data_IF_344606884737
#
_entry.id   IF_344606884737
#
_cell.length_a   1.000
_cell.length_b   1.000
_cell.length_c   1.000
_cell.angle_alpha   90.00
_cell.angle_beta   90.00
_cell.angle_gamma   90.00
#
_symmetry.space_group_name_H-M   'P 1'
#
loop_
_entity.id
_entity.type
_entity.pdbx_description
1 polymer ?
#
# COMPACT_ATOMS: atom_id res chain seq x y z
N UNK A 1 29.25 7.06 -11.65
CA UNK A 1 28.20 6.41 -11.29
C UNK A 1 27.72 5.91 -12.30
N UNK A 2 27.39 4.57 -12.82
CA UNK A 2 27.09 4.01 -13.91
C UNK A 2 25.84 3.97 -14.14
N UNK A 3 25.07 4.62 -15.00
CA UNK A 3 23.66 4.59 -15.82
C UNK A 3 22.91 3.11 -15.24
N UNK A 4 23.42 2.65 -15.56
CA UNK A 4 22.70 1.06 -15.74
C UNK A 4 22.43 0.79 -14.10
N UNK A 5 23.03 1.11 -12.99
CA UNK A 5 23.15 0.96 -11.31
C UNK A 5 21.83 1.55 -11.16
N UNK A 6 21.58 3.17 -11.35
CA UNK A 6 20.76 4.11 -10.83
C UNK A 6 18.99 3.82 -11.46
N UNK A 7 19.05 2.73 -12.10
CA UNK A 7 17.57 2.46 -12.99
C UNK A 7 17.16 1.07 -11.75
N UNK A 8 18.29 0.01 -11.06
CA UNK A 8 17.59 -0.73 -10.35
C UNK A 8 16.78 -0.15 -8.88
N UNK A 9 17.60 1.14 -8.58
CA UNK A 9 17.36 1.68 -7.57
C UNK A 9 15.98 2.26 -7.32
N UNK A 10 15.86 2.76 -8.46
CA UNK A 10 14.27 3.46 -8.87
C UNK A 10 13.05 2.95 -9.07
N UNK A 11 12.83 1.68 -8.61
CA UNK A 11 11.17 1.26 -8.46
C UNK A 11 10.24 1.66 -8.03
N UNK A 12 9.44 1.18 -8.28
CA UNK A 12 8.27 1.47 -7.60
C UNK A 12 8.34 1.07 -6.20
N UNK A 13 8.77 0.13 -5.71
CA UNK A 13 9.06 -0.71 -4.31
C UNK A 13 9.59 0.53 -3.28
N UNK A 14 10.24 2.27 -3.93
CA UNK A 14 10.24 2.94 -3.20
C UNK A 14 9.33 3.82 -2.51
N UNK A 15 7.99 3.60 -3.29
CA UNK A 15 6.71 3.95 -2.61
C UNK A 15 6.38 3.03 -2.32
N UNK A 16 6.42 2.05 -1.83
CA UNK A 16 5.95 1.37 -0.59
C UNK A 16 6.85 1.66 0.61
N UNK A 17 7.71 1.99 0.79
CA UNK A 17 8.55 1.93 2.10
C UNK A 17 8.17 3.01 3.06
N UNK A 18 7.59 4.30 2.46
CA UNK A 18 6.95 5.19 3.47
C UNK A 18 5.31 4.46 4.08
N UNK A 19 5.19 3.27 3.61
CA UNK A 19 3.68 2.62 3.92
C UNK A 19 4.62 1.75 4.82
N UNK A 20 5.05 1.17 4.80
CA UNK A 20 5.59 0.03 5.69
C UNK A 20 6.43 0.72 6.70
N UNK A 21 6.95 2.05 7.00
CA UNK A 21 7.39 2.72 8.04
C UNK A 21 5.84 3.47 8.66
N UNK A 22 5.29 3.58 8.04
CA UNK A 22 3.75 4.15 8.69
C UNK A 22 3.25 3.03 9.69
N UNK A 23 3.08 1.62 8.84
CA UNK A 23 2.67 0.88 9.58
C UNK A 23 3.53 -0.36 10.74
N UNK A 24 5.05 0.02 10.95
CA UNK A 24 5.77 -0.02 11.66
C UNK A 24 5.48 0.68 13.01
N UNK A 25 5.85 2.56 12.81
CA UNK A 25 5.34 3.00 13.57
C UNK A 25 4.23 2.61 14.43
N UNK A 26 3.19 2.46 13.97
CA UNK A 26 2.09 2.04 14.77
C UNK A 26 1.45 1.03 15.03
N UNK A 27 2.51 0.00 14.80
CA UNK A 27 2.47 -1.65 15.64
C UNK A 27 2.27 -1.23 16.79
N UNK A 28 2.45 -0.58 17.62
CA UNK A 28 2.48 -0.66 19.38
C UNK A 28 1.15 0.09 19.83
N UNK A 29 0.69 1.07 19.10
CA UNK A 29 -0.39 2.32 19.08
C UNK A 29 -1.96 1.23 18.81
N UNK A 30 -1.94 -0.06 17.72
CA UNK A 30 -3.29 -0.73 17.67
C UNK A 30 -3.96 -0.84 18.21
N UNK A 31 -5.15 -0.51 17.93
CA UNK A 31 -6.58 -1.08 18.54
C UNK A 31 -6.02 -2.50 18.78
N UNK A 32 -7.70 -2.53 19.93
CA UNK A 32 -7.13 -4.69 20.67
C UNK A 32 -7.36 -5.30 19.28
N UNK A 33 -8.20 -5.08 18.85
CA UNK A 33 -8.50 -5.99 17.47
C UNK A 33 -7.51 -5.95 16.18
N UNK A 34 -6.94 -5.02 16.34
CA UNK A 34 -5.29 -5.48 15.36
C UNK A 34 -4.01 -5.70 16.15
N UNK A 35 -3.96 -5.69 17.33
CA UNK A 35 -2.72 -6.41 18.00
C UNK A 35 -2.75 -8.21 17.83
N UNK A 36 -1.74 -8.26 17.26
CA UNK A 36 -1.23 -9.94 17.03
C UNK A 36 -1.67 -10.74 18.00
N UNK A 37 -1.84 -10.78 19.62
CA UNK A 37 -2.69 -11.49 20.06
C UNK A 37 -3.69 -11.62 20.06
N UNK A 38 -4.69 -11.02 19.30
CA UNK A 38 -5.92 -11.11 19.05
C UNK A 38 -6.46 -11.30 17.77
N UNK A 39 -5.83 -10.55 17.01
CA UNK A 39 -5.81 -10.47 15.20
C UNK A 39 -5.15 -11.90 14.81
N UNK A 40 -6.09 -12.36 14.36
CA UNK A 40 -6.29 -14.12 13.55
C UNK A 40 -6.55 -15.05 14.48
N UNK A 41 -7.21 -15.34 15.67
CA UNK A 41 -7.45 -16.38 16.43
C UNK A 41 -8.45 -17.29 15.84
N UNK A 42 -9.68 -16.51 15.24
CA UNK A 42 -10.37 -16.80 14.41
C UNK A 42 -9.85 -17.01 12.77
N UNK A 43 -8.45 -16.04 12.20
CA UNK A 43 -8.64 -16.29 10.78
C UNK A 43 -8.03 -18.27 10.74
N UNK A 44 -8.99 -18.80 9.71
CA UNK A 44 -8.11 -19.73 8.96
C UNK A 44 -7.12 -19.52 8.19
N UNK A 45 -5.99 -20.20 8.56
CA UNK A 45 -4.50 -20.60 8.69
C UNK A 45 -4.35 -20.21 6.49
N UNK A 46 -5.85 -20.71 6.15
CA UNK A 46 -5.40 -20.42 4.36
C UNK A 46 -6.00 -19.51 3.47
N UNK A 47 -6.30 -18.71 4.47
CA UNK A 47 -6.47 -16.71 4.14
C UNK A 47 -4.87 -16.27 4.82
N UNK A 48 -4.90 -16.50 5.47
CA UNK A 48 -3.56 -16.17 6.31
C UNK A 48 -2.17 -16.23 5.36
N UNK A 49 -2.54 -17.47 4.75
CA UNK A 49 -1.36 -17.56 3.52
C UNK A 49 -1.19 -16.67 2.12
N UNK A 50 -3.15 -17.22 1.81
CA UNK A 50 -3.61 -16.42 0.81
C UNK A 50 -2.38 -14.61 0.68
N UNK A 51 -3.40 -14.56 1.87
CA UNK A 51 -2.77 -13.03 1.99
C UNK A 51 -1.32 -12.43 2.14
N UNK A 52 -0.45 -13.40 2.94
CA UNK A 52 0.85 -13.22 2.67
C UNK A 52 1.58 -13.86 1.53
N UNK A 53 1.08 -14.32 0.74
CA UNK A 53 1.51 -14.73 -0.62
C UNK A 53 1.16 -13.56 -1.41
N UNK A 54 0.32 -13.05 -1.71
CA UNK A 54 -0.52 -12.06 -2.54
C UNK A 54 0.37 -10.90 -2.46
N UNK A 55 0.88 -10.26 -1.05
CA UNK A 55 1.47 -9.14 -0.58
C UNK A 55 3.10 -9.47 -0.79
N UNK A 56 3.65 -10.19 -0.43
CA UNK A 56 4.81 -10.81 -1.17
C UNK A 56 4.85 -10.49 -2.72
N UNK A 57 3.83 -10.98 -3.36
CA UNK A 57 4.12 -10.83 -4.93
C UNK A 57 3.63 -9.68 -5.52
N UNK A 58 3.13 -8.53 -4.81
CA UNK A 58 2.89 -6.95 -4.60
C UNK A 58 3.94 -6.74 -4.50
N UNK A 59 5.11 -6.92 -3.32
CA UNK A 59 6.04 -6.25 -3.38
C UNK A 59 7.37 -6.88 -4.31
N UNK A 60 7.03 -7.99 -4.96
CA UNK A 60 7.74 -8.17 -5.63
C UNK A 60 8.10 -7.98 -7.34
N UNK A 61 6.71 -7.71 -7.12
CA UNK A 61 5.66 -6.71 -8.87
C UNK A 61 6.13 -5.37 -9.01
N UNK A 62 5.95 -4.11 -7.45
CA UNK A 62 6.70 -3.23 -7.45
C UNK A 62 8.34 -3.21 -7.34
N UNK A 63 9.29 -4.41 -6.94
CA UNK A 63 10.32 -4.10 -6.94
C UNK A 63 10.85 -3.98 -8.44
N UNK A 64 10.02 -4.87 -9.40
CA UNK A 64 10.59 -5.08 -10.88
C UNK A 64 9.72 -3.81 -11.69
N UNK A 65 8.96 -3.26 -11.46
CA UNK A 65 8.26 -2.12 -11.88
C UNK A 65 9.11 -1.05 -11.80
N UNK A 66 9.96 -0.75 -12.98
CA UNK A 66 10.35 0.99 -12.89
C UNK A 66 9.87 2.28 -12.63
N UNK A 67 10.14 2.95 -11.44
CA UNK A 67 9.67 4.22 -11.53
C UNK A 67 9.63 5.48 -12.76
N UNK A 68 8.57 5.82 -13.56
CA UNK A 68 8.18 7.07 -13.97
C UNK A 68 7.57 7.52 -14.19
N UNK A 69 8.09 9.58 -14.22
CA UNK A 69 6.22 10.54 -14.15
C UNK A 69 6.75 11.38 -15.02
N UNK A 70 6.73 10.85 -16.21
CA UNK A 70 7.25 11.83 -17.64
C UNK A 70 5.47 11.70 -18.09
N UNK A 71 4.94 10.71 -18.58
CA UNK A 71 3.64 10.96 -19.11
C UNK A 71 2.50 11.99 -18.23
N UNK A 72 1.52 11.84 -18.71
CA UNK A 72 0.14 12.22 -18.18
C UNK A 72 -0.69 11.54 -17.40
N UNK A 73 -0.41 10.22 -17.48
CA UNK A 73 -1.01 9.11 -17.26
C UNK A 73 -0.46 8.93 -15.66
N UNK A 74 0.81 8.74 -15.56
CA UNK A 74 2.00 8.25 -14.77
C UNK A 74 1.77 9.43 -13.65
N UNK A 75 1.52 11.32 -13.93
CA UNK A 75 1.20 11.80 -13.04
C UNK A 75 -0.19 11.91 -12.25
N UNK A 76 -0.85 11.50 -12.89
CA UNK A 76 -2.20 10.62 -12.71
C UNK A 76 -1.95 10.17 -11.63
N UNK A 77 -1.45 8.88 -11.84
CA UNK A 77 -1.06 7.61 -11.28
C UNK A 77 -0.35 8.12 -9.93
N UNK A 78 0.54 9.35 -10.28
CA UNK A 78 0.96 9.63 -8.44
C UNK A 78 0.35 10.78 -7.83
N UNK A 79 -0.61 11.24 -8.34
CA UNK A 79 -1.62 11.60 -7.88
C UNK A 79 -2.72 10.70 -6.99
N UNK A 80 -3.12 9.72 -7.42
CA UNK A 80 -3.92 8.48 -6.83
C UNK A 80 -2.92 8.02 -5.79
N UNK A 81 -1.86 8.06 -6.14
CA UNK A 81 -0.92 7.29 -4.55
C UNK A 81 -1.14 8.41 -3.58
N UNK A 82 -0.76 9.79 -3.86
CA UNK A 82 -0.57 10.13 -2.61
C UNK A 82 -2.00 10.20 -2.18
N UNK A 83 -3.34 10.70 -2.91
CA UNK A 83 -4.37 10.56 -2.17
C UNK A 83 -4.68 9.28 -1.46
N UNK A 84 -4.34 8.18 -2.41
CA UNK A 84 -4.89 6.92 -1.52
C UNK A 84 -4.13 6.57 -0.11
N UNK A 85 -2.47 7.06 -0.25
CA UNK A 85 -1.49 6.79 0.56
C UNK A 85 -2.44 8.28 1.94
N UNK A 86 -2.45 9.23 1.57
CA UNK A 86 -3.36 10.12 2.51
C UNK A 86 -3.98 9.40 3.28
N UNK A 87 -5.70 8.77 2.64
CA UNK A 87 -7.00 8.12 2.99
C UNK A 87 -6.10 6.99 3.81
N UNK A 88 -5.18 6.45 3.67
CA UNK A 88 -4.87 5.42 4.19
C UNK A 88 -4.16 5.38 5.49
N UNK A 89 -3.16 6.66 5.89
CA UNK A 89 -2.42 7.10 6.94
C UNK A 89 -3.75 7.75 7.92
N UNK A 90 -4.93 8.56 7.43
CA UNK A 90 -6.11 8.76 8.39
C UNK A 90 -6.79 7.61 8.19
N UNK A 91 -7.20 7.08 8.00
CA UNK A 91 -7.94 5.25 8.20
C UNK A 91 -7.27 5.17 9.58
N UNK A 92 -5.62 5.06 9.60
CA UNK A 92 -4.84 4.31 10.92
C UNK A 92 -5.55 5.18 12.00
N UNK A 93 -5.14 6.51 11.45
CA UNK A 93 -5.24 8.04 12.74
C UNK A 93 -6.53 7.93 13.57
N UNK A 94 -7.71 7.62 12.61
CA UNK A 94 -9.17 7.65 13.05
C UNK A 94 -8.96 6.42 13.92
N UNK A 95 -8.89 5.25 13.68
CA UNK A 95 -8.79 4.46 15.02
C UNK A 95 -8.18 4.48 15.98
N UNK A 96 -6.85 4.91 16.11
CA UNK A 96 -5.74 4.97 17.50
C UNK A 96 -6.69 6.26 18.39
N UNK A 97 -6.93 7.65 17.68
CA UNK A 97 -7.08 8.38 18.33
C UNK A 97 -8.67 8.85 18.71
N UNK A 98 -9.49 7.89 17.39
CA UNK A 98 -10.68 8.19 18.00
C UNK A 98 -11.53 6.82 17.81
N UNK A 99 -11.15 5.54 18.35
CA UNK A 99 -11.49 4.68 18.84
C UNK A 99 -13.82 4.27 18.95
N UNK A 100 -13.80 5.15 19.74
CA UNK A 100 -15.73 5.10 19.91
C UNK A 100 -16.29 6.15 18.62
N UNK A 101 -15.78 6.54 17.90
CA UNK A 101 -16.11 7.77 16.68
C UNK A 101 -16.94 6.66 16.12
N UNK A 102 -18.45 7.05 15.84
CA UNK A 102 -19.15 6.81 14.55
C UNK A 102 -18.60 6.24 13.77
N UNK A 103 -17.33 7.02 13.12
CA UNK A 103 -16.68 5.90 11.89
C UNK A 103 -16.06 4.56 12.39
N UNK A 104 -15.39 4.64 13.20
CA UNK A 104 -14.68 3.76 13.83
C UNK A 104 -15.07 2.14 14.20
N UNK A 105 -16.71 3.03 15.06
CA UNK A 105 -17.40 1.71 15.37
C UNK A 105 -18.33 1.32 13.92
N UNK A 106 -18.24 2.05 12.59
CA UNK A 106 -18.92 1.44 11.80
C UNK A 106 -18.15 0.50 10.46
N UNK A 107 -18.46 -0.70 10.07
CA UNK A 107 -17.62 -1.51 9.57
C UNK A 107 -17.22 -1.02 8.37
N UNK A 108 -17.28 0.34 7.51
CA UNK A 108 -16.70 0.98 6.68
C UNK A 108 -15.52 1.52 7.56
N UNK A 109 -15.45 2.11 7.98
CA UNK A 109 -14.21 3.10 9.52
C UNK A 109 -13.72 1.98 9.50
N UNK A 110 -14.04 0.79 10.18
CA UNK A 110 -12.89 -0.26 10.89
C UNK A 110 -12.35 -1.08 9.92
N UNK A 111 -12.93 -1.38 8.60
CA UNK A 111 -12.15 -1.58 7.72
C UNK A 111 -11.55 -0.93 6.60
N UNK A 112 -11.34 0.28 6.81
CA UNK A 112 -11.01 1.43 5.91
C UNK A 112 -9.39 1.03 5.94
N UNK A 113 -8.36 0.77 6.91
CA UNK A 113 -7.18 0.17 6.49
C UNK A 113 -6.85 -0.63 5.36
N UNK A 114 -7.51 -1.75 5.36
CA UNK A 114 -8.17 -2.23 4.65
C UNK A 114 -8.01 -2.71 3.09
N UNK A 115 -8.73 -1.64 2.54
CA UNK A 115 -9.43 -1.27 1.29
C UNK A 115 -8.52 0.41 0.95
N UNK A 116 -8.58 0.79 1.68
CA UNK A 116 -7.22 1.83 0.80
C UNK A 116 -6.60 1.80 0.41
N UNK A 117 -5.58 0.61 0.53
CA UNK A 117 -4.55 0.16 -0.13
C UNK A 117 -4.82 0.20 -1.58
N UNK A 118 -6.03 -0.46 -2.23
CA UNK A 118 -6.36 -0.57 -3.31
C UNK A 118 -5.92 1.10 -4.18
N UNK A 119 -6.25 2.17 -3.42
CA UNK A 119 -6.29 3.49 -4.31
C UNK A 119 -4.39 3.98 -4.45
N UNK A 120 -3.51 3.12 -3.87
CA UNK A 120 -2.25 3.49 -3.73
C UNK A 120 -1.67 2.11 -4.62
N UNK A 121 -2.44 1.29 -4.38
CA UNK A 121 -1.70 0.30 -5.73
C UNK A 121 -2.04 0.75 -7.25
N UNK A 122 -3.16 1.10 -6.97
CA UNK A 122 -3.46 1.67 -8.42
C UNK A 122 -2.72 2.77 -9.10
N UNK A 123 -2.56 3.64 -8.04
CA UNK A 123 -1.70 4.52 -7.91
C UNK A 123 -0.14 4.40 -8.48
N UNK A 124 0.38 3.34 -8.01
CA UNK A 124 1.55 2.96 -8.56
C UNK A 124 1.51 1.98 -9.76
N UNK A 125 0.80 1.05 -10.11
CA UNK A 125 0.45 0.71 -11.25
C UNK A 125 0.64 1.41 -12.31
N UNK A 126 0.14 2.67 -11.93
CA UNK A 126 -0.46 4.12 -13.58
C UNK A 126 0.80 4.88 -13.86
N UNK A 127 1.93 4.86 -12.76
CA UNK A 127 3.13 4.93 -12.53
C UNK A 127 4.16 4.78 -12.95
N UNK A 128 4.08 3.23 -13.37
CA UNK A 128 5.30 2.12 -13.93
C UNK A 128 4.94 2.50 -15.37
N UNK A 129 6.01 2.36 -16.21
CA UNK A 129 6.51 2.41 -17.13
C UNK A 129 6.09 1.29 -18.04
N UNK A 130 6.02 -0.04 -17.72
CA UNK A 130 5.80 -1.03 -18.27
C UNK A 130 4.19 -1.77 -19.04
N UNK A 131 3.99 -0.83 -19.21
CA UNK A 131 2.29 -0.90 -19.35
C UNK A 131 2.24 0.50 -20.27
N UNK A 132 2.80 0.91 -21.11
CA UNK A 132 3.33 1.75 -22.19
C UNK A 132 3.48 1.44 -23.90
N UNK A 133 2.64 1.21 -24.33
CA UNK A 133 2.31 0.51 -25.25
C UNK A 133 3.56 0.89 -26.54
N UNK A 134 4.58 0.83 -26.27
CA UNK A 134 5.70 1.16 -27.04
C UNK A 134 6.67 0.17 -26.98
N UNK A 135 6.42 -1.64 -26.91
CA UNK A 135 7.33 -2.40 -26.35
C UNK A 135 6.89 -3.61 -26.69
N UNK A 136 6.00 -3.91 -27.27
CA UNK A 136 5.55 -5.24 -28.08
C UNK A 136 4.86 -5.12 -29.40
N UNK A 137 5.43 -4.67 -30.29
CA UNK A 137 5.37 -5.18 -31.81
C UNK A 137 6.94 -4.35 -31.86
#
# INVERSE_FOLDING_TARGET
MNKGIKIYFLNCFLLILPLLAWNLALTDQLPSPFKPEVFGQNIPWFITLGENTFRTLIFLLTALMPLSIKSTQQKRGGILYLTGTLLYFLSWLALIYFPDSAWSNSRLGFLAPAYTPLLWLTGIGFISNYLSSDGFL
#
